data_IF_390777389423
#
_entry.id   IF_390777389423
#
_cell.length_a   1.000
_cell.length_b   1.000
_cell.length_c   1.000
_cell.angle_alpha   90.00
_cell.angle_beta   90.00
_cell.angle_gamma   90.00
#
_symmetry.space_group_name_H-M   'P 1'
#
loop_
_entity.id
_entity.type
_entity.pdbx_description
1 polymer ?
#
# COMPACT_ATOMS: atom_id res chain seq x y z
N UNK A 1 7.28 13.92 -35.50
CA UNK A 1 7.69 12.71 -34.92
C UNK A 1 6.73 13.15 -33.89
N UNK A 2 5.97 12.21 -33.43
CA UNK A 2 5.10 11.90 -32.22
C UNK A 2 5.44 11.61 -31.34
N UNK A 3 6.36 12.00 -30.29
CA UNK A 3 7.24 11.81 -28.74
C UNK A 3 6.20 10.66 -28.02
N UNK A 4 5.68 9.37 -27.94
CA UNK A 4 4.56 8.96 -26.99
C UNK A 4 5.05 9.06 -25.96
N UNK A 5 4.24 9.76 -25.04
CA UNK A 5 4.46 10.19 -23.46
C UNK A 5 4.74 8.66 -22.79
N UNK A 6 5.47 8.11 -22.35
CA UNK A 6 5.28 7.41 -21.40
C UNK A 6 5.01 7.56 -20.22
N UNK A 7 3.76 7.03 -19.36
CA UNK A 7 3.08 6.67 -18.58
C UNK A 7 3.88 6.09 -17.74
N UNK A 8 4.77 6.63 -16.82
CA UNK A 8 6.06 6.07 -15.76
C UNK A 8 4.26 5.32 -14.96
N UNK A 9 4.27 3.52 -15.41
CA UNK A 9 3.70 2.58 -14.40
C UNK A 9 4.87 2.84 -13.28
N UNK A 10 4.58 3.49 -12.29
CA UNK A 10 5.57 2.79 -11.27
C UNK A 10 5.20 1.46 -10.65
N UNK A 11 5.24 0.59 -11.29
CA UNK A 11 4.93 -0.60 -10.28
C UNK A 11 6.26 -0.54 -9.05
N UNK A 12 5.79 -0.76 -8.16
CA UNK A 12 6.89 -0.54 -7.13
C UNK A 12 7.28 -2.15 -6.94
N UNK A 13 8.26 -1.79 -7.78
CA UNK A 13 8.56 -3.45 -7.72
C UNK A 13 10.54 -3.61 -7.37
N UNK A 14 10.84 -2.71 -6.89
CA UNK A 14 11.95 -2.79 -6.19
C UNK A 14 12.12 -1.38 -4.87
N UNK A 15 10.76 -2.53 -4.27
CA UNK A 15 11.05 -1.17 -2.43
C UNK A 15 12.07 -2.69 -1.70
N UNK A 16 12.71 -1.91 -1.21
CA UNK A 16 13.35 -2.50 -0.12
C UNK A 16 13.23 -2.07 1.53
N UNK A 17 12.31 -3.54 2.04
CA UNK A 17 12.01 -2.62 3.87
C UNK A 17 13.05 -2.47 4.29
N UNK A 18 13.78 -2.03 5.19
CA UNK A 18 15.05 -1.95 6.07
C UNK A 18 14.54 -2.31 7.73
N UNK A 19 14.82 -2.97 8.41
CA UNK A 19 14.88 -3.31 9.86
C UNK A 19 13.02 -3.86 10.30
N UNK A 20 12.96 -4.86 9.03
CA UNK A 20 11.30 -5.70 9.37
C UNK A 20 11.15 -6.62 10.80
N UNK A 21 9.95 -5.74 11.49
CA UNK A 21 9.62 -6.86 12.22
C UNK A 21 7.84 -7.28 11.88
N UNK A 22 7.64 -8.05 12.29
CA UNK A 22 5.93 -8.47 12.38
C UNK A 22 5.19 -7.49 12.91
N UNK A 23 4.32 -7.00 12.87
CA UNK A 23 3.19 -5.96 13.16
C UNK A 23 2.15 -6.75 13.60
N UNK A 24 1.53 -6.48 14.52
CA UNK A 24 -0.48 -7.00 14.94
C UNK A 24 -0.15 -5.08 14.73
N UNK A 25 -1.73 -5.08 13.70
CA UNK A 25 -2.20 -4.32 13.03
C UNK A 25 -2.83 -3.51 14.26
N UNK A 26 -2.73 -2.47 14.46
CA UNK A 26 -3.69 -1.34 15.64
C UNK A 26 -5.34 -1.82 15.32
N UNK A 27 -6.08 -1.98 16.29
CA UNK A 27 -7.31 -2.35 16.54
C UNK A 27 -8.03 -1.02 14.71
N UNK A 28 -7.67 -0.15 15.00
CA UNK A 28 -8.36 1.14 13.66
C UNK A 28 -7.82 0.37 12.70
N UNK A 29 -6.64 -0.07 12.30
CA UNK A 29 -6.83 -0.60 10.57
C UNK A 29 -8.14 -1.53 10.19
N UNK A 30 -9.02 -1.97 11.24
CA UNK A 30 -10.07 -2.98 11.02
C UNK A 30 -11.30 -1.74 10.31
N UNK A 31 -11.04 -1.05 11.30
CA UNK A 31 -12.47 0.12 10.81
C UNK A 31 -11.34 0.85 9.54
N UNK A 32 -10.73 1.11 8.88
CA UNK A 32 -9.60 1.87 8.10
C UNK A 32 -10.27 0.55 6.77
N UNK A 33 -9.87 -0.46 6.97
CA UNK A 33 -10.15 -1.85 6.08
C UNK A 33 -11.36 -2.04 5.62
N UNK A 34 -12.86 -1.88 6.65
CA UNK A 34 -14.17 -2.02 6.08
C UNK A 34 -14.59 -0.38 5.69
N UNK A 35 -13.69 0.45 5.25
CA UNK A 35 -14.22 1.87 4.78
C UNK A 35 -13.51 1.75 3.53
N UNK A 36 -12.29 1.10 3.59
CA UNK A 36 -11.60 1.03 2.15
C UNK A 36 -12.33 -0.19 1.55
N UNK A 37 -12.49 -1.45 1.82
CA UNK A 37 -13.42 -2.46 1.18
C UNK A 37 -14.96 -1.84 0.32
N UNK A 38 -15.91 -0.70 1.38
CA UNK A 38 -16.96 -0.87 0.91
C UNK A 38 -16.42 0.63 -0.28
N UNK A 39 -15.27 1.45 0.19
CA UNK A 39 -15.29 2.08 -1.39
C UNK A 39 -14.82 1.29 -2.78
N UNK A 40 -14.11 0.32 -2.35
CA UNK A 40 -13.38 -0.16 -3.47
C UNK A 40 -14.58 -1.41 -4.17
N UNK A 41 -15.48 -1.34 -3.34
CA UNK A 41 -16.85 -2.73 -3.48
C UNK A 41 -16.25 -3.87 -3.88
N UNK A 42 -15.03 -4.21 -3.12
CA UNK A 42 -14.31 -5.23 -2.83
C UNK A 42 -14.35 -5.64 -1.30
N UNK A 43 -14.93 -7.41 -0.99
CA UNK A 43 -15.03 -7.81 0.01
C UNK A 43 -13.75 -8.82 0.09
N UNK A 44 -13.00 -8.42 1.24
CA UNK A 44 -11.84 -9.45 1.70
C UNK A 44 -11.70 -9.40 3.39
N UNK A 45 -11.14 -10.82 3.42
CA UNK A 45 -10.87 -10.77 5.14
C UNK A 45 -9.75 -10.09 5.53
N UNK A 46 -9.74 -9.12 6.44
CA UNK A 46 -8.56 -8.29 7.15
C UNK A 46 -7.44 -9.42 7.39
N UNK A 47 -7.54 -10.29 7.78
CA UNK A 47 -6.71 -11.39 8.32
C UNK A 47 -5.97 -12.16 7.12
N UNK A 48 -6.36 -12.21 6.01
CA UNK A 48 -5.41 -12.69 5.04
C UNK A 48 -4.14 -11.82 4.81
N UNK A 49 -4.23 -10.52 5.27
CA UNK A 49 -2.83 -9.80 4.93
C UNK A 49 -1.95 -10.20 6.17
N UNK A 50 -0.67 -10.36 5.60
CA UNK A 50 0.48 -9.83 7.11
C UNK A 50 0.95 -8.60 7.14
N UNK A 51 1.06 -8.35 7.99
CA UNK A 51 1.33 -7.06 8.12
C UNK A 51 2.83 -7.16 9.15
N UNK A 52 3.36 -6.10 8.58
CA UNK A 52 5.28 -5.95 8.85
C UNK A 52 5.37 -4.13 9.36
N UNK A 53 6.15 -3.95 10.19
CA UNK A 53 6.83 -2.20 10.29
C UNK A 53 8.14 -2.53 10.25
N UNK A 54 8.15 -1.66 9.41
CA UNK A 54 9.79 -1.55 8.81
C UNK A 54 10.57 -0.01 8.72
N UNK A 55 11.77 -0.08 9.26
CA UNK A 55 12.58 1.43 9.99
C UNK A 55 12.68 1.93 8.29
N UNK A 56 12.75 1.80 7.51
CA UNK A 56 12.82 2.55 6.12
C UNK A 56 12.48 1.57 4.98
N UNK A 57 11.25 2.13 4.18
CA UNK A 57 11.13 1.80 2.75
C UNK A 57 11.53 2.28 1.44
N UNK A 58 12.74 1.80 1.33
CA UNK A 58 13.90 2.28 0.17
C UNK A 58 13.10 1.84 -1.36
N UNK A 59 12.82 2.75 -1.95
CA UNK A 59 12.91 2.31 -3.36
C UNK A 59 14.67 2.17 -3.70
N UNK A 60 14.73 1.30 -4.68
CA UNK A 60 16.51 1.20 -5.14
C UNK A 60 16.88 1.83 -6.11
N UNK A 61 15.85 2.30 -6.48
CA UNK A 61 16.15 3.39 -8.10
C UNK A 61 15.81 4.57 -7.58
N UNK A 62 14.85 4.96 -6.94
CA UNK A 62 15.01 6.21 -7.01
C UNK A 62 15.61 7.09 -5.62
N UNK A 63 15.98 5.68 -4.59
CA UNK A 63 16.40 6.48 -2.97
C UNK A 63 15.60 7.01 -2.45
N UNK A 64 14.14 7.10 -3.10
CA UNK A 64 12.93 7.71 -1.96
C UNK A 64 12.80 6.62 -0.82
N UNK A 65 12.38 7.11 0.44
CA UNK A 65 11.74 6.44 1.82
C UNK A 65 9.89 6.40 1.08
N UNK A 66 9.43 5.24 1.60
CA UNK A 66 7.76 5.40 1.52
C UNK A 66 7.33 5.35 2.87
N UNK A 67 6.10 5.68 3.10
CA UNK A 67 4.80 5.54 3.84
C UNK A 67 4.89 3.97 4.29
N UNK A 68 4.77 3.10 3.43
CA UNK A 68 3.95 1.79 3.28
C UNK A 68 4.28 0.98 2.00
N UNK A 69 3.84 0.12 1.57
CA UNK A 69 4.14 -0.84 0.54
C UNK A 69 3.49 -1.87 0.72
N UNK A 70 2.77 -2.41 -0.21
CA UNK A 70 2.05 -3.51 -0.32
C UNK A 70 2.81 -4.45 -1.24
N UNK A 71 3.50 -5.75 -1.03
CA UNK A 71 3.69 -6.63 -1.89
C UNK A 71 3.08 -7.95 -1.71
N UNK A 72 2.95 -8.01 -3.53
CA UNK A 72 1.61 -9.19 -3.69
C UNK A 72 2.32 -10.61 -2.82
N UNK A 73 1.14 -11.99 -2.61
CA UNK A 73 0.11 -11.23 -2.86
C UNK A 73 -0.80 -10.52 -1.21
N UNK A 74 -0.23 -10.59 -0.38
CA UNK A 74 -0.75 -10.31 0.54
C UNK A 74 0.05 -9.94 1.96
N UNK A 75 1.00 -9.27 1.49
CA UNK A 75 2.20 -8.19 2.39
C UNK A 75 1.85 -7.28 2.41
N UNK A 76 2.10 -6.14 3.95
CA UNK A 76 1.61 -5.10 4.12
C UNK A 76 3.06 -4.36 5.00
N UNK A 77 3.71 -3.78 4.10
CA UNK A 77 4.93 -3.29 5.18
C UNK A 77 4.29 -1.68 5.59
N UNK A 78 4.52 -1.08 7.05
CA UNK A 78 3.96 0.32 7.48
C UNK A 78 5.69 0.83 7.59
N UNK A 79 6.32 2.33 7.67
CA UNK A 79 6.89 2.86 8.47
C UNK A 79 6.78 3.03 9.54
N UNK A 80 7.53 2.92 10.32
CA UNK A 80 7.35 2.57 12.01
C UNK A 80 7.08 4.16 12.37
N UNK A 81 7.46 4.79 11.87
CA UNK A 81 7.04 6.29 12.02
C UNK A 81 5.60 6.91 11.38
N UNK A 82 4.57 6.10 10.79
CA UNK A 82 3.96 6.61 10.03
C UNK A 82 2.58 5.28 10.52
N UNK A 83 2.64 4.17 11.70
CA UNK A 83 1.67 3.42 11.73
C UNK A 83 0.03 3.76 12.19
N UNK A 84 0.48 4.90 12.48
CA UNK A 84 -1.31 5.85 12.39
C UNK A 84 -1.49 6.84 10.93
N UNK A 85 -0.39 7.03 10.16
CA UNK A 85 -0.54 8.15 9.11
C UNK A 85 -1.69 7.40 8.08
N UNK A 86 -3.01 7.76 8.67
CA UNK A 86 -4.45 7.03 7.83
C UNK A 86 -4.56 6.82 6.13
N UNK A 87 -3.60 7.85 5.84
CA UNK A 87 -3.92 7.93 4.07
C UNK A 87 -2.84 6.95 3.86
N UNK A 88 -1.83 7.15 3.90
CA UNK A 88 -0.69 6.14 3.39
C UNK A 88 -0.88 4.27 4.03
N UNK A 89 -1.98 4.22 4.88
CA UNK A 89 -2.25 3.00 5.45
C UNK A 89 -3.38 2.21 4.52
N UNK A 90 -4.34 3.43 4.70
CA UNK A 90 -5.37 3.30 3.51
C UNK A 90 -4.65 2.85 1.97
N UNK A 91 -3.96 3.33 1.37
CA UNK A 91 -3.35 3.49 0.39
C UNK A 91 -2.77 1.99 0.04
N UNK A 92 -2.00 1.29 0.86
CA UNK A 92 -1.72 -0.19 1.04
C UNK A 92 -3.22 -1.02 0.88
N UNK A 93 -4.06 -0.55 1.51
CA UNK A 93 -5.13 -1.38 1.79
C UNK A 93 -5.85 -1.60 0.69
N UNK A 94 -5.90 -0.36 -0.30
CA UNK A 94 -6.38 -0.50 -1.70
C UNK A 94 -5.93 -1.41 -2.69
N UNK A 95 -4.34 -1.01 -2.71
CA UNK A 95 -3.66 -2.53 -3.40
C UNK A 95 -4.07 -3.68 -3.05
N UNK A 96 -3.96 -3.99 -1.87
CA UNK A 96 -4.34 -5.62 -1.13
C UNK A 96 -6.00 -5.66 -1.50
N UNK A 97 -6.40 -4.74 -1.64
CA UNK A 97 -8.20 -5.11 -2.35
C UNK A 97 -8.15 -5.35 -3.68
N UNK A 98 -7.51 -4.21 -4.39
CA UNK A 98 -7.33 -4.45 -6.08
C UNK A 98 -6.98 -5.48 -6.28
N UNK A 99 -5.40 -6.35 -6.03
CA UNK A 99 -4.51 -7.42 -5.92
C UNK A 99 -3.63 -6.88 -7.18
N UNK A 100 -3.48 -5.23 -7.43
CA UNK A 100 -2.79 -4.49 -8.48
C UNK A 100 -1.70 -4.11 -7.12
N UNK A 101 -0.73 -3.47 -8.21
CA UNK A 101 0.52 -2.02 -8.11
C UNK A 101 -0.07 -0.78 -8.72
N UNK A 102 -0.70 -0.65 -9.63
CA UNK A 102 -1.36 0.18 -9.75
C UNK A 102 -2.20 1.19 -9.54
N UNK A 103 -1.76 2.27 -9.82
CA UNK A 103 -2.24 3.52 -9.41
C UNK A 103 -3.56 4.02 -10.17
N UNK A 104 -3.30 3.93 -11.35
CA UNK A 104 -4.36 4.58 -12.68
C UNK A 104 -5.91 4.33 -12.45
N UNK A 105 -6.04 3.10 -11.81
CA UNK A 105 -7.70 2.21 -11.85
C UNK A 105 -8.01 3.27 -11.23
N UNK A 106 -9.80 3.63 -11.80
CA UNK A 106 -10.61 4.55 -11.21
C UNK A 106 -10.49 4.23 -10.02
N UNK A 107 -10.42 3.41 -9.15
CA UNK A 107 -11.27 2.44 -8.17
C UNK A 107 -9.78 2.84 -6.94
N UNK A 108 -8.52 2.87 -7.32
CA UNK A 108 -7.67 3.29 -6.53
C UNK A 108 -7.38 4.90 -6.74
N UNK A 109 -7.84 5.62 -7.24
CA UNK A 109 -7.81 7.10 -7.71
C UNK A 109 -8.52 7.66 -6.40
N UNK A 110 -9.90 7.05 -6.13
CA UNK A 110 -10.94 7.59 -5.49
C UNK A 110 -10.96 6.87 -3.79
N UNK A 111 -10.15 5.82 -3.91
CA UNK A 111 -10.51 5.32 -2.47
C UNK A 111 -9.05 5.25 -2.10
N UNK A 112 -7.87 5.23 -2.27
CA UNK A 112 -6.93 5.16 -1.45
C UNK A 112 -6.60 6.19 -0.40
N UNK A 113 -7.23 7.03 -0.05
CA UNK A 113 -7.69 7.90 1.04
C UNK A 113 -8.48 8.29 1.97
N UNK A 114 -9.82 7.36 1.44
CA UNK A 114 -11.01 7.33 1.73
C UNK A 114 -11.12 6.98 3.31
#
# INVERSE_FOLDING_TARGET
MLLPLAFYACGESNLEPVDVYPLVPPPVYRTWWTEVAACTDVTARFERVTWYEAGQLINRETGMDHVGAWVPPHNIYVHSDYLLYTEGVKHEMVHELLQTRDHDSTAFLRCAGV
#
